data_IF_668409385800
#
_entry.id   IF_668409385800
#
_cell.length_a   1.000
_cell.length_b   1.000
_cell.length_c   1.000
_cell.angle_alpha   90.00
_cell.angle_beta   90.00
_cell.angle_gamma   90.00
#
_symmetry.space_group_name_H-M   'P 1'
#
loop_
_entity.id
_entity.type
_entity.pdbx_description
1 polymer ?
#
# COMPACT_ATOMS: atom_id res chain seq x y z
N UNK A 1 -3.92 -17.78 0.24
CA UNK A 1 -4.39 -19.15 1.52
C UNK A 1 -4.08 -18.09 3.17
N UNK A 2 -3.19 -17.84 3.69
CA UNK A 2 -3.19 -17.31 5.15
C UNK A 2 -4.28 -16.25 5.70
N UNK A 3 -4.24 -15.66 4.84
CA UNK A 3 -5.69 -14.71 5.45
C UNK A 3 -6.87 -14.89 5.31
N UNK A 4 -7.13 -16.14 4.00
CA UNK A 4 -8.46 -16.72 3.60
C UNK A 4 -8.57 -17.50 5.25
N UNK A 5 -7.88 -18.43 5.33
CA UNK A 5 -7.83 -19.69 6.03
C UNK A 5 -7.64 -19.75 7.58
N UNK A 6 -6.77 -18.50 7.62
CA UNK A 6 -6.55 -18.17 9.16
C UNK A 6 -6.95 -17.09 9.75
N UNK A 7 -6.98 -15.88 9.25
CA UNK A 7 -7.75 -14.75 9.63
C UNK A 7 -8.41 -14.07 8.57
N UNK A 8 -9.79 -14.81 8.33
CA UNK A 8 -10.98 -14.24 7.68
C UNK A 8 -11.35 -12.92 8.11
N UNK A 9 -11.48 -12.02 6.99
CA UNK A 9 -11.81 -10.98 7.19
C UNK A 9 -12.86 -10.76 7.88
N UNK A 10 -14.19 -11.86 7.93
CA UNK A 10 -15.12 -11.39 8.60
C UNK A 10 -14.88 -11.33 10.17
N UNK A 11 -13.60 -12.05 10.75
CA UNK A 11 -12.98 -12.15 12.30
C UNK A 11 -11.67 -11.84 12.85
N UNK A 12 -11.68 -10.69 11.64
CA UNK A 12 -10.16 -9.71 11.90
C UNK A 12 -9.83 -8.94 10.97
N UNK A 13 -9.71 -7.81 11.22
CA UNK A 13 -9.28 -6.16 10.94
C UNK A 13 -7.52 -6.50 11.04
N UNK A 14 -7.61 -6.89 9.61
CA UNK A 14 -6.06 -7.02 8.67
C UNK A 14 -5.55 -5.59 8.29
N UNK A 15 -4.15 -4.91 8.71
CA UNK A 15 -3.66 -3.54 8.24
C UNK A 15 -2.37 -3.77 7.50
N UNK A 16 -1.87 -3.04 6.92
CA UNK A 16 -0.92 -3.65 5.61
C UNK A 16 0.06 -1.88 5.92
N UNK A 17 1.26 -2.16 5.97
CA UNK A 17 2.10 -1.13 5.46
C UNK A 17 3.58 -1.86 5.03
N UNK A 18 3.45 -1.83 3.91
CA UNK A 18 4.50 -1.67 2.71
C UNK A 18 5.45 -0.81 2.83
N UNK A 19 6.92 -0.84 3.20
CA UNK A 19 7.85 -0.17 2.84
C UNK A 19 8.99 -1.08 1.85
N UNK A 20 9.32 -0.09 0.81
CA UNK A 20 10.59 -0.75 -0.06
C UNK A 20 11.04 0.54 -1.08
N UNK A 21 11.91 0.48 -1.56
CA UNK A 21 12.87 1.74 -2.55
C UNK A 21 12.24 1.60 -3.72
N UNK A 22 10.82 0.75 -4.20
CA UNK A 22 9.57 0.24 -5.40
C UNK A 22 11.17 -0.41 -6.98
N UNK A 23 12.18 -0.59 -6.49
CA UNK A 23 12.69 -1.24 -7.20
C UNK A 23 12.43 -2.56 -7.60
N UNK A 24 12.02 -3.02 -9.14
CA UNK A 24 11.68 -4.53 -9.48
C UNK A 24 11.82 -4.53 -10.92
N UNK A 25 11.97 -5.23 -11.27
CA UNK A 25 11.77 -5.87 -12.74
C UNK A 25 10.75 -5.70 -13.30
N UNK A 26 10.96 -4.28 -14.45
CA UNK A 26 10.52 -4.30 -15.63
C UNK A 26 8.91 -4.85 -15.27
N UNK A 27 9.36 -6.15 -15.95
CA UNK A 27 7.79 -6.77 -16.14
C UNK A 27 7.01 -7.54 -14.98
N UNK A 28 7.65 -7.32 -13.82
CA UNK A 28 7.17 -7.73 -12.55
C UNK A 28 5.88 -6.82 -12.11
N UNK A 29 6.24 -5.11 -11.71
CA UNK A 29 5.14 -4.23 -11.90
C UNK A 29 3.75 -4.30 -11.85
N UNK A 30 3.20 -4.64 -13.17
CA UNK A 30 2.20 -5.36 -13.30
C UNK A 30 1.15 -6.07 -12.52
N UNK A 31 2.18 -7.47 -12.64
CA UNK A 31 1.91 -8.50 -12.07
C UNK A 31 2.02 -8.22 -10.19
N UNK A 32 2.64 -7.25 -8.83
CA UNK A 32 2.50 -7.28 -8.30
C UNK A 32 1.55 -6.38 -8.26
N UNK A 33 1.16 -5.45 -9.21
CA UNK A 33 -0.35 -4.58 -8.73
C UNK A 33 -1.51 -5.41 -8.83
N UNK A 34 -1.60 -6.52 -9.67
CA UNK A 34 -2.34 -7.84 -10.36
C UNK A 34 -2.95 -8.52 -9.06
N UNK A 35 -1.47 -8.74 -8.31
CA UNK A 35 -1.71 -9.81 -6.61
C UNK A 35 -2.04 -8.85 -5.76
N UNK A 36 -1.77 -7.60 -5.40
CA UNK A 36 -2.16 -6.64 -4.66
C UNK A 36 -3.80 -6.10 -5.07
N UNK A 37 -4.32 -5.45 -6.21
CA UNK A 37 -5.68 -5.71 -6.28
C UNK A 37 -6.82 -7.13 -6.29
N UNK A 38 -6.44 -8.11 -6.46
CA UNK A 38 -6.84 -9.34 -6.76
C UNK A 38 -7.29 -9.69 -5.66
N UNK A 39 -5.79 -9.95 -5.00
CA UNK A 39 -6.04 -10.86 -3.51
C UNK A 39 -5.78 -10.61 -2.36
N UNK A 40 -5.05 -9.45 -2.50
CA UNK A 40 -5.07 -8.46 -0.90
C UNK A 40 -5.45 -7.71 -0.78
N UNK A 41 -6.09 -6.88 -1.61
CA UNK A 41 -7.01 -5.93 -1.22
C UNK A 41 -8.47 -5.89 -0.64
N UNK A 42 -9.31 -6.78 -1.22
CA UNK A 42 -10.18 -7.59 -1.18
C UNK A 42 -10.03 -7.76 0.56
N UNK A 43 -9.16 -8.65 1.47
CA UNK A 43 -8.68 -9.08 2.72
C UNK A 43 -8.51 -7.70 3.44
N UNK A 44 -8.33 -6.94 3.19
CA UNK A 44 -7.75 -5.49 4.07
C UNK A 44 -8.46 -4.63 4.33
N UNK A 45 -8.59 -4.00 5.76
CA UNK A 45 -9.34 -2.76 5.86
C UNK A 45 -8.76 -1.59 5.30
N UNK A 46 -7.13 -1.28 5.73
CA UNK A 46 -6.51 -0.50 5.16
C UNK A 46 -5.09 -1.21 4.68
N UNK A 47 -4.40 -0.25 3.29
CA UNK A 47 -3.08 -1.09 2.93
C UNK A 47 -2.45 0.17 2.90
N UNK A 48 -1.20 0.82 3.24
CA UNK A 48 -0.17 1.75 2.96
C UNK A 48 0.90 1.00 2.17
N UNK A 49 1.45 1.95 0.98
CA UNK A 49 2.79 1.69 0.69
C UNK A 49 3.47 2.86 0.33
N UNK A 50 4.97 2.44 1.02
CA UNK A 50 5.44 3.92 1.68
C UNK A 50 7.48 3.43 0.49
N UNK A 51 7.24 4.47 -0.71
CA UNK A 51 8.18 3.86 -1.47
C UNK A 51 9.47 5.12 -0.55
N UNK A 52 10.33 4.32 -0.51
CA UNK A 52 11.90 4.86 0.53
C UNK A 52 13.03 4.89 -0.44
N UNK A 53 13.26 6.00 -1.13
CA UNK A 53 14.05 6.34 -1.92
C UNK A 53 13.94 7.72 -2.61
N UNK A 54 15.14 8.31 -2.70
CA UNK A 54 15.76 9.57 -2.87
C UNK A 54 15.58 9.99 -4.55
N UNK A 55 15.04 9.23 -5.15
CA UNK A 55 15.24 8.89 -6.59
C UNK A 55 13.77 9.71 -7.34
N UNK A 56 13.72 9.50 -8.80
CA UNK A 56 12.22 9.42 -9.08
C UNK A 56 11.59 7.76 -8.82
N UNK A 57 9.91 8.60 -8.46
CA UNK A 57 9.32 6.81 -8.93
C UNK A 57 9.41 6.00 -9.70
N UNK A 58 9.47 4.67 -8.81
CA UNK A 58 9.94 3.13 -10.06
C UNK A 58 8.63 3.01 -10.56
N UNK A 59 8.78 1.86 -11.09
CA UNK A 59 7.07 1.35 -12.18
C UNK A 59 6.64 0.79 -11.13
N UNK A 60 6.73 0.53 -9.91
CA UNK A 60 5.79 0.27 -8.75
C UNK A 60 4.70 1.43 -8.37
N UNK A 61 5.22 2.40 -8.20
CA UNK A 61 4.53 3.50 -7.94
C UNK A 61 3.80 3.95 -8.15
N UNK A 62 3.52 3.72 -10.20
CA UNK A 62 2.54 4.07 -11.26
C UNK A 62 2.01 3.20 -11.39
N UNK A 63 2.58 1.56 -10.95
CA UNK A 63 1.45 0.58 -10.80
C UNK A 63 0.52 0.52 -9.57
N UNK A 64 1.16 1.39 -8.85
CA UNK A 64 -0.04 1.28 -6.98
C UNK A 64 -0.76 2.54 -7.19
N UNK A 65 -0.46 3.39 -8.42
CA UNK A 65 -1.08 4.78 -8.20
C UNK A 65 -2.96 4.23 -8.71
N UNK A 66 -2.76 2.99 -9.55
CA UNK A 66 -3.96 2.65 -9.99
C UNK A 66 -4.62 1.69 -9.16
N UNK A 67 -4.41 1.53 -7.79
CA UNK A 67 -4.41 0.92 -6.82
C UNK A 67 -5.21 1.37 -6.23
N UNK A 68 -4.72 3.07 -5.62
CA UNK A 68 -5.55 3.90 -5.15
C UNK A 68 -6.93 4.50 -5.67
N UNK A 69 -6.51 4.89 -7.06
CA UNK A 69 -8.09 5.25 -8.11
C UNK A 69 -8.75 3.88 -7.68
N UNK A 70 -8.63 2.21 -7.61
CA UNK A 70 -9.44 1.51 -7.56
C UNK A 70 -9.77 1.11 -6.28
N UNK A 71 -9.53 1.78 -5.18
CA UNK A 71 -9.72 1.55 -3.90
C UNK A 71 -9.11 2.86 -3.09
N UNK A 72 -9.61 3.94 -3.22
CA UNK A 72 -9.62 5.17 -2.53
C UNK A 72 -9.74 5.46 -0.62
N UNK A 73 -10.83 4.40 -0.35
CA UNK A 73 -10.87 4.29 0.97
C UNK A 73 -9.96 3.24 1.37
N UNK A 74 -9.52 2.47 1.08
CA UNK A 74 -9.03 1.30 1.86
C UNK A 74 -7.31 1.44 1.23
N UNK A 75 -6.78 1.93 0.79
CA UNK A 75 -5.09 2.22 -0.05
C UNK A 75 -4.29 3.64 0.27
N UNK A 76 -3.46 3.81 0.68
CA UNK A 76 -2.96 5.19 0.42
C UNK A 76 -1.43 4.87 0.20
N UNK A 77 -0.85 5.77 -0.48
CA UNK A 77 0.53 6.02 -1.01
C UNK A 77 1.60 7.10 -0.41
N UNK A 78 2.62 6.89 0.09
CA UNK A 78 3.71 8.21 0.14
C UNK A 78 5.26 7.74 0.12
N UNK A 79 6.06 8.63 -0.18
CA UNK A 79 7.41 8.49 -0.50
C UNK A 79 8.28 9.18 0.75
N UNK A 80 8.85 8.67 1.36
CA UNK A 80 10.29 8.69 2.32
C UNK A 80 11.31 9.33 1.82
N UNK A 81 12.17 10.22 1.75
CA UNK A 81 13.46 10.59 1.16
C UNK A 81 14.45 10.82 2.55
N UNK A 82 13.81 11.40 3.82
CA UNK A 82 14.98 11.59 4.63
C UNK A 82 14.06 11.02 5.93
N UNK A 83 15.02 10.35 6.81
CA UNK A 83 14.30 10.13 8.58
C UNK A 83 13.50 11.10 8.96
N UNK A 84 13.67 12.59 8.63
CA UNK A 84 12.80 13.49 9.28
C UNK A 84 11.32 13.56 8.61
N UNK A 85 11.72 12.65 7.62
CA UNK A 85 9.92 12.60 6.75
C UNK A 85 9.11 11.39 7.65
N UNK A 86 9.65 10.13 8.27
CA UNK A 86 8.84 9.30 9.07
C UNK A 86 7.95 9.86 9.99
N UNK A 87 7.87 10.79 10.52
CA UNK A 87 6.80 10.89 11.70
C UNK A 87 5.67 11.58 10.88
N UNK A 88 5.95 12.82 9.97
CA UNK A 88 4.68 13.33 9.43
C UNK A 88 4.02 12.67 8.19
N UNK A 89 4.63 11.53 7.22
CA UNK A 89 3.91 10.41 6.84
C UNK A 89 3.40 9.79 7.43
N UNK A 90 3.67 9.16 8.55
CA UNK A 90 2.54 8.04 9.45
C UNK A 90 1.29 9.05 10.08
N UNK A 91 2.24 10.06 10.46
CA UNK A 91 0.75 10.84 10.88
C UNK A 91 -0.16 10.87 9.42
N UNK A 92 0.10 11.76 8.86
CA UNK A 92 -0.73 11.52 7.05
C UNK A 92 -1.65 10.15 7.17
N UNK A 93 -0.63 9.38 6.84
CA UNK A 93 -1.29 7.70 6.56
C UNK A 93 -2.00 7.42 7.64
N UNK A 94 -1.93 7.48 8.89
CA UNK A 94 -2.71 6.75 10.09
C UNK A 94 -3.88 7.83 10.66
N UNK A 95 -3.77 9.18 10.01
CA UNK A 95 -4.54 10.27 10.49
C UNK A 95 -6.06 9.44 10.59
N UNK A 96 -6.68 9.93 11.53
CA UNK A 96 -8.54 9.63 11.79
C UNK A 96 -9.12 9.87 10.41
N UNK A 97 -9.86 9.41 9.22
CA UNK A 97 -10.36 9.73 8.48
C UNK A 97 -11.81 9.48 9.21
N UNK A 98 -12.50 11.06 9.01
CA UNK A 98 -14.06 11.01 8.98
C UNK A 98 -14.45 10.45 8.11
N UNK A 99 -15.25 8.93 8.63
CA UNK A 99 -16.41 8.57 7.65
C UNK A 99 -17.28 9.16 7.33
N UNK A 100 -17.54 9.19 5.77
CA UNK A 100 -18.71 10.30 5.49
C UNK A 100 -19.85 9.48 5.46
#
# INVERSE_FOLDING_TARGET
EIMAERYPASDWNIYAAQASDGDNWNDDSPICRDILSKQIMPHVQYYTYVEITPREHQALWYEYERIGDAFPDTFAQQQLVSAGDIYPVFRELFQRRLAT
#
